data_IF_916283027023
#
_entry.id   IF_916283027023
#
_cell.length_a   1.000
_cell.length_b   1.000
_cell.length_c   1.000
_cell.angle_alpha   90.00
_cell.angle_beta   90.00
_cell.angle_gamma   90.00
#
_symmetry.space_group_name_H-M   'P 1'
#
loop_
_entity.id
_entity.type
_entity.pdbx_description
1 polymer ?
#
# COMPACT_ATOMS: atom_id res chain seq x y z
N UNK A 1 14.97 15.64 10.81
CA UNK A 1 15.63 14.69 9.83
C UNK A 1 14.83 13.17 10.57
N UNK A 2 14.87 12.83 11.70
CA UNK A 2 14.27 11.78 12.13
C UNK A 2 12.70 11.98 11.99
N UNK A 3 12.30 12.63 12.61
CA UNK A 3 11.05 12.70 12.42
C UNK A 3 10.03 12.57 11.01
N UNK A 4 11.23 12.96 9.79
CA UNK A 4 11.03 12.39 8.29
C UNK A 4 11.20 11.14 7.80
N UNK A 5 12.32 10.68 8.37
CA UNK A 5 12.23 9.60 8.64
C UNK A 5 11.42 8.41 8.96
N UNK A 6 11.24 8.62 10.26
CA UNK A 6 10.01 7.69 11.15
C UNK A 6 8.20 8.20 10.11
N UNK A 7 8.22 9.38 9.98
CA UNK A 7 6.82 9.30 9.35
C UNK A 7 6.92 9.10 7.78
N UNK A 8 7.94 8.73 6.79
CA UNK A 8 8.08 7.82 5.89
C UNK A 8 7.86 5.87 5.76
N UNK A 9 8.60 5.89 6.83
CA UNK A 9 8.57 4.73 7.50
C UNK A 9 7.22 4.10 7.98
N UNK A 10 6.26 5.31 8.70
CA UNK A 10 5.29 4.50 9.28
C UNK A 10 4.48 4.48 8.30
N UNK A 11 4.05 5.44 7.35
CA UNK A 11 3.31 5.59 6.16
C UNK A 11 3.67 4.48 5.00
N UNK A 12 4.63 4.09 4.92
CA UNK A 12 5.04 2.96 4.00
C UNK A 12 4.44 1.46 4.83
N UNK A 13 4.90 1.56 5.71
CA UNK A 13 4.03 0.33 6.60
C UNK A 13 2.72 0.45 6.88
N UNK A 14 2.22 1.05 7.26
CA UNK A 14 0.67 1.52 7.25
C UNK A 14 0.02 1.30 5.84
N UNK A 15 0.26 1.83 4.86
CA UNK A 15 -0.04 1.70 3.17
C UNK A 15 0.28 0.25 3.01
N UNK A 16 1.44 -0.73 3.74
CA UNK A 16 2.06 -1.92 3.30
C UNK A 16 0.66 -3.02 3.81
N UNK A 17 0.15 -2.65 5.30
CA UNK A 17 -0.83 -3.19 6.01
C UNK A 17 -2.27 -3.26 5.49
N UNK A 18 -2.48 -2.12 5.03
CA UNK A 18 -4.05 -1.24 4.22
C UNK A 18 -4.11 -3.12 3.26
N UNK A 19 -2.85 -2.45 2.50
CA UNK A 19 -3.08 -3.44 1.53
C UNK A 19 -3.04 -4.66 1.29
N UNK A 20 -2.28 -4.99 2.36
CA UNK A 20 -2.38 -6.87 2.95
C UNK A 20 -3.54 -7.00 3.06
N UNK A 21 -4.27 -6.16 4.09
CA UNK A 21 -5.79 -6.25 4.77
C UNK A 21 -6.80 -6.36 3.44
N UNK A 22 -6.69 -5.54 2.70
CA UNK A 22 -7.53 -5.87 1.03
C UNK A 22 -7.33 -7.06 0.57
N UNK A 23 -5.70 -7.37 0.60
CA UNK A 23 -6.17 -8.97 -0.42
C UNK A 23 -6.29 -10.05 0.41
N UNK A 24 -6.45 -9.87 1.54
CA UNK A 24 -6.85 -10.72 3.06
C UNK A 24 -8.71 -11.02 2.79
N UNK A 25 -9.15 -9.59 2.75
CA UNK A 25 -10.55 -9.29 2.45
C UNK A 25 -11.18 -9.58 1.33
N UNK A 26 -10.34 -9.62 0.07
CA UNK A 26 -10.51 -10.27 -1.05
C UNK A 26 -10.89 -11.79 -1.20
N UNK A 27 -9.83 -12.47 -1.01
CA UNK A 27 -10.20 -13.85 -0.44
C UNK A 27 -10.73 -14.88 0.25
N UNK A 28 -10.77 -13.75 1.51
CA UNK A 28 -11.86 -14.26 2.50
C UNK A 28 -12.75 -13.91 2.71
N UNK A 29 -14.20 -14.38 2.17
CA UNK A 29 -15.14 -13.97 2.79
C UNK A 29 -15.56 -13.96 4.09
N UNK A 30 -15.30 -12.47 4.98
CA UNK A 30 -15.35 -12.42 6.31
C UNK A 30 -16.33 -11.33 5.85
N UNK A 31 -17.57 -11.18 7.51
CA UNK A 31 -18.87 -10.44 7.74
C UNK A 31 -18.13 -9.49 8.47
N UNK A 32 -16.93 -8.54 8.13
CA UNK A 32 -17.01 -7.59 8.71
C UNK A 32 -18.07 -6.96 8.81
N UNK A 33 -17.50 -5.49 9.75
CA UNK A 33 -18.80 -4.44 10.08
C UNK A 33 -18.62 -3.68 8.79
N UNK A 34 -19.50 -3.41 7.97
CA UNK A 34 -19.63 -2.69 6.41
C UNK A 34 -18.43 -1.38 6.60
N UNK A 35 -18.67 -0.47 7.78
CA UNK A 35 -17.48 0.37 7.80
C UNK A 35 -15.95 -0.04 7.63
N UNK A 36 -15.68 -1.06 7.94
CA UNK A 36 -14.04 -1.38 8.45
C UNK A 36 -13.55 -1.77 7.19
N UNK A 37 -14.50 -3.08 6.50
CA UNK A 37 -14.39 -3.14 4.77
C UNK A 37 -14.06 -1.98 4.06
N UNK A 38 -15.10 -0.92 4.14
CA UNK A 38 -15.35 0.54 2.77
C UNK A 38 -13.87 1.29 3.38
N UNK A 39 -13.54 1.11 4.41
CA UNK A 39 -11.82 2.21 5.11
C UNK A 39 -11.44 1.63 4.51
N UNK A 40 -11.05 0.15 4.49
CA UNK A 40 -9.96 -0.45 3.49
C UNK A 40 -9.62 -0.78 2.40
N UNK A 41 -11.01 -0.72 2.13
CA UNK A 41 -11.21 -0.24 0.36
C UNK A 41 -10.68 1.68 -0.03
N UNK A 42 -11.31 2.16 0.89
CA UNK A 42 -11.16 3.66 0.44
C UNK A 42 -9.81 4.26 0.77
N UNK A 43 -8.72 3.51 1.27
CA UNK A 43 -7.74 4.11 1.44
C UNK A 43 -6.71 3.30 0.45
N UNK A 44 -7.28 1.98 -0.02
CA UNK A 44 -6.13 1.56 -0.51
C UNK A 44 -6.21 1.42 -2.43
N UNK A 45 -7.66 1.94 -2.15
CA UNK A 45 -8.36 2.47 -4.08
C UNK A 45 -7.70 3.30 -4.77
N UNK A 46 -7.06 4.50 -3.98
CA UNK A 46 -6.42 5.37 -4.73
C UNK A 46 -5.22 5.10 -5.25
N UNK A 47 -4.61 4.26 -4.70
CA UNK A 47 -3.12 3.19 -4.75
C UNK A 47 -3.28 2.06 -6.00
N UNK A 48 -4.42 1.49 -5.59
CA UNK A 48 -4.75 0.14 -6.23
C UNK A 48 -5.33 0.58 -7.77
N UNK A 49 -6.42 1.59 -8.25
CA UNK A 49 -7.05 1.72 -9.07
C UNK A 49 -6.03 1.87 -10.37
N UNK A 50 -5.35 2.72 -10.07
CA UNK A 50 -4.60 3.45 -11.64
C UNK A 50 -3.28 2.35 -11.53
N UNK A 51 -2.90 1.46 -10.82
CA UNK A 51 -1.97 0.35 -11.14
C UNK A 51 -2.83 -0.59 -11.99
N UNK A 52 -4.57 -0.87 -11.33
CA UNK A 52 -5.28 -1.74 -11.81
C UNK A 52 -5.35 -1.36 -13.97
N UNK A 53 -5.99 0.12 -13.43
CA UNK A 53 -6.35 0.54 -14.76
C UNK A 53 -5.30 0.13 -16.25
N UNK A 54 -3.73 0.54 -14.95
CA UNK A 54 -2.46 0.27 -16.67
C UNK A 54 -2.22 -0.89 -16.85
N UNK A 55 -2.55 -2.07 -15.38
CA UNK A 55 -2.46 -3.16 -16.20
C UNK A 55 -3.31 -3.94 -17.29
N UNK A 56 -2.48 -4.87 -18.01
CA UNK A 56 -4.02 -5.68 -19.14
C UNK A 56 -4.80 -6.43 -18.37
N UNK A 57 -6.00 -7.04 -19.06
CA UNK A 57 -6.55 -8.15 -18.27
C UNK A 57 -6.16 -8.99 -18.08
N UNK A 58 -6.03 -9.61 -16.51
CA UNK A 58 -5.33 -10.80 -16.24
C UNK A 58 -6.32 -11.85 -15.78
N UNK A 59 -7.80 -11.63 -16.20
CA UNK A 59 -8.51 -12.75 -16.48
C UNK A 59 -9.19 -13.04 -15.17
N UNK A 60 -9.60 -11.38 -14.21
CA UNK A 60 -10.56 -11.59 -13.12
C UNK A 60 -9.67 -11.97 -11.86
N UNK A 61 -7.90 -12.29 -12.38
CA UNK A 61 -7.74 -11.72 -11.05
C UNK A 61 -6.57 -10.71 -10.85
N UNK A 62 -6.68 -9.79 -9.90
CA UNK A 62 -6.26 -8.65 -9.64
C UNK A 62 -4.80 -8.51 -8.82
N UNK A 63 -3.40 -8.32 -10.11
CA UNK A 63 -2.05 -7.96 -9.45
C UNK A 63 -2.45 -6.53 -9.00
N UNK A 64 -2.30 -5.76 -9.07
CA UNK A 64 -2.46 -4.52 -8.34
C UNK A 64 -1.74 -4.32 -7.34
N UNK A 65 -2.51 -5.24 -5.87
CA UNK A 65 -1.98 -5.16 -4.97
C UNK A 65 -0.20 -5.43 -5.08
N UNK A 66 0.01 -6.61 -5.48
CA UNK A 66 1.41 -7.10 -5.76
C UNK A 66 2.91 -5.79 -6.49
N UNK A 67 2.33 -4.97 -7.28
CA UNK A 67 3.02 -3.67 -7.81
C UNK A 67 2.98 -2.59 -7.16
N UNK A 68 1.47 -2.33 -6.21
CA UNK A 68 1.65 -1.51 -5.13
C UNK A 68 2.21 -1.42 -4.16
N UNK A 69 2.63 -3.22 -3.32
CA UNK A 69 3.62 -3.12 -2.60
C UNK A 69 5.15 -3.23 -2.88
N UNK A 70 5.59 -3.45 -4.01
CA UNK A 70 6.69 -3.13 -5.20
C UNK A 70 7.07 -1.72 -4.69
N UNK A 71 6.10 -1.16 -5.38
CA UNK A 71 6.49 0.46 -5.63
C UNK A 71 6.50 1.51 -3.92
N UNK A 72 5.59 1.10 -3.18
CA UNK A 72 5.35 1.54 -2.02
C UNK A 72 6.96 0.83 -0.92
N UNK A 73 7.77 0.46 -1.59
CA UNK A 73 8.80 -0.39 -0.85
C UNK A 73 9.84 0.63 -1.75
N UNK A 74 9.60 0.75 -2.85
CA UNK A 74 10.89 0.95 -3.34
C UNK A 74 10.82 2.80 -3.59
N UNK A 75 9.75 3.06 -3.53
CA UNK A 75 9.62 4.55 -3.15
C UNK A 75 10.15 5.20 -1.76
N UNK A 76 9.77 4.53 -0.72
CA UNK A 76 9.76 4.55 0.69
C UNK A 76 11.74 4.55 0.60
N UNK A 77 12.26 3.09 -0.14
CA UNK A 77 13.70 3.30 0.19
C UNK A 77 14.50 4.14 -0.76
N UNK A 78 14.00 5.12 -2.07
CA UNK A 78 14.50 6.28 -2.40
C UNK A 78 14.49 6.93 -1.78
N UNK A 79 13.40 7.49 -1.40
CA UNK A 79 13.14 8.40 -0.59
C UNK A 79 14.17 8.51 0.61
N UNK A 80 14.28 7.70 1.86
CA UNK A 80 15.33 7.68 2.78
C UNK A 80 16.87 7.80 2.17
N UNK A 81 17.04 6.70 1.42
CA UNK A 81 18.27 7.18 0.57
C UNK A 81 18.84 8.97 0.16
N UNK A 82 17.42 9.41 -0.14
CA UNK A 82 18.02 10.58 -0.95
C UNK A 82 18.03 11.71 0.29
N UNK A 83 17.58 10.93 1.58
CA UNK A 83 17.80 12.01 3.07
C UNK A 83 19.08 12.10 3.44
N UNK A 84 19.92 13.25 3.32
CA UNK A 84 21.30 13.39 3.96
C UNK A 84 21.07 12.28 5.53
N UNK A 85 22.68 11.61 5.74
CA UNK A 85 22.04 10.71 7.17
C UNK A 85 22.27 11.77 8.77
N UNK A 86 21.34 11.47 8.88
CA UNK A 86 20.91 12.01 10.42
C UNK A 86 22.55 11.21 11.28
N UNK A 87 22.86 12.66 11.14
CA UNK A 87 23.88 12.93 12.24
C UNK A 87 23.78 11.65 13.38
N UNK A 88 24.65 11.10 13.54
CA UNK A 88 25.05 9.69 14.41
C UNK A 88 25.69 10.71 15.65
#
# INVERSE_FOLDING_TARGET
>A
MVFLEAFINVLAQALTFAIFARVLLSWVPMRLPWSLGEFVWSVTEPILAPIRRALPFMGGIDFSPLLALLAIQGVATVLLRILPPTLQ
#
